data_IF_993635402207
#
_entry.id   IF_993635402207
#
_cell.length_a   1.000
_cell.length_b   1.000
_cell.length_c   1.000
_cell.angle_alpha   90.00
_cell.angle_beta   90.00
_cell.angle_gamma   90.00
#
_symmetry.space_group_name_H-M   'P 1'
#
loop_
_entity.id
_entity.type
_entity.pdbx_description
1 polymer ?
#
# COMPACT_ATOMS: atom_id res chain seq x y z
N UNK A 1 -5.30 33.24 -19.10
CA UNK A 1 -5.45 31.96 -18.27
C UNK A 1 -4.35 31.29 -18.19
N UNK A 2 -3.35 31.92 -16.64
CA UNK A 2 -2.75 31.04 -16.91
C UNK A 2 -3.23 30.21 -15.37
N UNK A 3 -3.31 28.98 -15.35
CA UNK A 3 -3.70 27.71 -14.44
C UNK A 3 -2.14 27.71 -13.98
N UNK A 4 -1.63 27.77 -13.08
CA UNK A 4 -0.43 27.31 -12.32
C UNK A 4 -0.90 26.38 -11.99
N UNK A 5 -0.51 25.08 -12.94
CA UNK A 5 -0.24 23.72 -12.49
C UNK A 5 0.46 23.59 -11.49
N UNK A 6 0.18 23.17 -10.36
CA UNK A 6 0.93 22.96 -8.90
C UNK A 6 1.35 21.49 -9.19
N UNK A 7 2.91 21.68 -9.53
CA UNK A 7 3.83 20.78 -9.58
C UNK A 7 3.21 19.80 -8.12
N UNK A 8 2.84 18.84 -7.80
CA UNK A 8 2.61 17.95 -6.91
C UNK A 8 4.32 17.40 -6.78
N UNK A 9 4.66 17.66 -5.91
CA UNK A 9 6.00 17.17 -5.07
C UNK A 9 5.70 16.08 -4.17
N UNK A 10 6.68 15.34 -3.81
CA UNK A 10 6.41 14.58 -2.69
C UNK A 10 6.42 15.38 -1.21
N UNK A 11 5.67 14.58 0.01
CA UNK A 11 5.21 15.29 1.18
C UNK A 11 6.62 16.14 2.02
N UNK A 12 6.21 17.16 2.59
CA UNK A 12 7.20 17.89 3.27
C UNK A 12 7.82 16.80 4.33
N UNK A 13 9.09 16.99 5.16
CA UNK A 13 10.11 16.43 6.01
C UNK A 13 9.35 16.68 7.47
N UNK A 14 8.10 16.14 7.54
CA UNK A 14 7.23 16.44 8.76
C UNK A 14 6.36 15.42 9.56
N UNK A 15 7.47 13.73 8.83
CA UNK A 15 6.68 12.97 9.12
C UNK A 15 6.45 12.56 10.61
N UNK A 16 7.24 12.85 11.98
CA UNK A 16 7.03 13.21 13.13
C UNK A 16 6.19 14.35 13.39
N UNK A 17 5.91 15.19 13.01
CA UNK A 17 4.83 15.90 13.20
C UNK A 17 3.58 15.41 12.73
N UNK A 18 3.67 14.33 11.53
CA UNK A 18 2.48 13.95 11.17
C UNK A 18 2.00 12.91 12.16
N UNK A 19 2.57 12.01 12.57
CA UNK A 19 3.00 10.98 13.02
C UNK A 19 1.92 11.77 14.67
N UNK A 20 2.60 12.92 15.22
CA UNK A 20 1.78 13.18 16.32
C UNK A 20 0.82 13.69 16.00
N UNK A 21 0.43 14.51 15.22
CA UNK A 21 -0.88 15.05 14.73
C UNK A 21 -2.12 13.86 14.42
N UNK A 22 -0.93 13.11 13.38
CA UNK A 22 -2.51 11.66 13.31
C UNK A 22 -2.45 11.52 14.82
N UNK A 23 -1.87 10.73 16.05
CA UNK A 23 -2.04 10.20 16.93
C UNK A 23 -3.04 11.97 17.74
N UNK A 24 -2.97 13.07 17.67
CA UNK A 24 -4.37 13.97 18.03
C UNK A 24 -5.49 14.48 17.30
N UNK A 25 -5.40 13.51 15.63
CA UNK A 25 -6.34 13.41 15.08
C UNK A 25 -6.92 12.06 15.59
N UNK A 26 -6.93 11.48 16.41
CA UNK A 26 -8.00 10.69 17.53
C UNK A 26 -9.04 11.61 17.49
N UNK A 27 -8.53 12.86 18.12
CA UNK A 27 -9.34 13.46 19.00
C UNK A 27 -9.82 14.81 18.20
N UNK A 28 -9.67 15.16 17.15
CA UNK A 28 -10.28 16.33 16.18
C UNK A 28 -11.48 15.66 15.58
N UNK A 29 -12.47 16.05 15.79
CA UNK A 29 -13.80 16.26 14.60
C UNK A 29 -13.69 16.49 13.46
N UNK A 30 -13.63 15.65 12.53
CA UNK A 30 -13.56 15.66 11.05
C UNK A 30 -14.05 16.98 10.65
N UNK A 31 -13.57 18.41 9.96
CA UNK A 31 -14.12 19.13 9.73
C UNK A 31 -14.99 18.83 8.32
N UNK A 32 -16.25 19.56 8.31
CA UNK A 32 -17.20 19.57 7.69
C UNK A 32 -17.26 19.00 6.24
N UNK A 33 -15.89 19.62 5.56
CA UNK A 33 -15.98 19.59 4.16
C UNK A 33 -16.31 18.32 3.33
N UNK A 34 -17.03 18.30 2.80
CA UNK A 34 -17.37 17.39 1.69
C UNK A 34 -16.56 16.31 0.95
N UNK A 35 -16.52 15.59 1.24
CA UNK A 35 -15.20 14.79 0.94
C UNK A 35 -15.21 14.42 -0.40
N UNK A 36 -14.66 15.01 -1.55
CA UNK A 36 -15.02 14.64 -2.91
C UNK A 36 -13.86 13.17 -3.60
N UNK A 37 -14.88 12.02 -3.97
CA UNK A 37 -14.08 11.07 -4.29
C UNK A 37 -13.88 10.87 -5.66
N UNK A 38 -13.22 10.51 -6.31
CA UNK A 38 -12.66 9.81 -7.85
C UNK A 38 -12.41 8.53 -7.94
N UNK A 39 -12.84 7.69 -8.95
CA UNK A 39 -12.59 6.65 -9.38
C UNK A 39 -11.64 6.49 -10.55
N UNK A 40 -10.48 5.21 -10.04
CA UNK A 40 -9.34 4.99 -10.20
C UNK A 40 -9.28 3.19 -10.93
N UNK A 41 -9.31 2.96 -12.19
CA UNK A 41 -9.08 1.35 -12.72
C UNK A 41 -7.94 0.96 -12.93
N UNK A 42 -7.26 -0.17 -11.95
CA UNK A 42 -6.00 -0.28 -12.14
C UNK A 42 -7.07 -1.95 -13.23
N UNK A 43 -5.23 -2.26 -14.03
CA UNK A 43 -5.44 -2.99 -14.93
C UNK A 43 -4.49 -4.68 -14.82
N UNK A 44 -5.00 -5.84 -14.44
CA UNK A 44 -4.70 -6.81 -13.66
C UNK A 44 -3.68 -6.63 -14.94
N UNK A 45 -2.29 -7.74 -14.59
CA UNK A 45 -1.09 -7.99 -15.90
C UNK A 45 -0.86 -9.16 -15.84
N UNK A 46 -0.95 -9.96 -17.03
CA UNK A 46 -0.95 -11.14 -17.40
C UNK A 46 0.38 -11.25 -16.84
N UNK A 47 0.69 -13.13 -16.43
CA UNK A 47 0.01 -14.16 -16.20
C UNK A 47 -0.84 -13.88 -15.00
N UNK A 48 -2.33 -13.95 -15.66
CA UNK A 48 -3.57 -14.05 -14.63
C UNK A 48 -4.11 -15.69 -14.37
N UNK A 49 -3.52 -15.75 -12.87
CA UNK A 49 -4.19 -17.58 -12.82
C UNK A 49 -5.29 -17.78 -11.72
N UNK A 50 -5.98 -16.82 -11.37
CA UNK A 50 -7.56 -16.93 -11.04
C UNK A 50 -8.72 -15.73 -10.94
N UNK A 51 -9.61 -16.13 -11.85
CA UNK A 51 -11.07 -15.17 -11.95
C UNK A 51 -10.10 -14.37 -13.36
N UNK A 52 -9.92 -15.40 -14.22
CA UNK A 52 -9.35 -14.68 -15.71
C UNK A 52 -10.62 -14.19 -16.30
N UNK A 53 -11.62 -14.05 -15.84
CA UNK A 53 -12.92 -13.16 -16.89
C UNK A 53 -12.64 -11.50 -16.06
N UNK A 54 -12.00 -11.52 -14.50
CA UNK A 54 -11.95 -10.13 -13.86
C UNK A 54 -10.57 -9.71 -14.21
N UNK A 55 -10.65 -8.65 -15.68
CA UNK A 55 -9.65 -8.07 -15.91
C UNK A 55 -9.25 -6.66 -14.98
N UNK A 56 -10.00 -6.11 -14.79
CA UNK A 56 -10.14 -4.75 -14.32
C UNK A 56 -10.22 -4.74 -12.68
N UNK A 57 -9.47 -3.87 -11.65
CA UNK A 57 -10.69 -3.17 -10.85
C UNK A 57 -10.73 -1.86 -10.53
N UNK A 58 -12.26 -1.61 -10.34
CA UNK A 58 -12.40 -0.29 -10.12
C UNK A 58 -11.93 0.21 -8.61
N UNK A 59 -11.64 1.06 -8.29
CA UNK A 59 -11.47 1.92 -6.86
C UNK A 59 -11.47 3.19 -6.21
N UNK A 60 -12.13 3.53 -5.66
CA UNK A 60 -12.33 4.68 -5.04
C UNK A 60 -11.58 5.14 -4.20
N UNK A 61 -11.01 6.54 -4.45
CA UNK A 61 -9.83 7.58 -3.84
C UNK A 61 -10.38 8.67 -3.74
N UNK A 62 -10.12 9.09 -2.65
CA UNK A 62 -10.59 10.78 -2.00
C UNK A 62 -9.45 11.32 -3.30
N UNK A 63 -10.33 13.05 -3.53
CA UNK A 63 -9.47 13.26 -4.37
C UNK A 63 -8.23 14.13 -3.34
N UNK A 64 -8.52 14.26 -2.03
CA UNK A 64 -7.11 14.99 -1.03
C UNK A 64 -7.14 14.26 0.27
N UNK A 65 -5.88 14.24 0.30
CA UNK A 65 -6.20 13.62 2.08
C UNK A 65 -4.74 13.98 2.82
N UNK A 66 -4.97 14.62 3.87
CA UNK A 66 -3.52 14.87 4.45
C UNK A 66 -2.83 13.80 4.76
N UNK A 67 -3.27 12.77 4.70
CA UNK A 67 -2.17 11.08 5.21
C UNK A 67 -2.23 10.31 3.63
N UNK A 68 -2.15 11.20 2.66
CA UNK A 68 -2.15 10.82 1.25
C UNK A 68 -2.26 9.39 0.40
N UNK A 69 -3.81 9.27 1.11
CA UNK A 69 -4.48 8.51 0.42
C UNK A 69 -5.49 8.34 -0.79
N UNK A 70 -5.57 9.74 -1.67
CA UNK A 70 -5.43 10.07 -2.71
C UNK A 70 -5.16 9.44 -4.14
N UNK A 71 -4.07 8.87 -3.90
CA UNK A 71 -2.93 8.49 -4.85
C UNK A 71 -3.06 6.98 -4.51
N UNK A 72 -3.06 6.27 -5.61
CA UNK A 72 -2.83 4.63 -6.02
C UNK A 72 -1.02 4.71 -5.71
N UNK A 73 -0.43 4.33 -4.93
CA UNK A 73 0.93 4.17 -5.07
C UNK A 73 1.38 3.55 -5.67
N UNK A 74 2.24 3.58 -6.36
CA UNK A 74 3.12 2.47 -6.96
C UNK A 74 3.65 1.29 -6.72
N UNK A 75 4.07 1.38 -5.03
CA UNK A 75 4.74 0.01 -4.71
C UNK A 75 3.26 -0.67 -4.14
N UNK A 76 2.19 -0.20 -4.17
CA UNK A 76 1.23 -0.99 -4.18
C UNK A 76 0.50 -1.80 -5.09
N UNK A 77 0.69 -0.44 -6.18
CA UNK A 77 0.39 -1.24 -7.63
C UNK A 77 1.86 -2.65 -8.28
N UNK A 78 2.51 -2.47 -7.87
CA UNK A 78 3.61 -3.34 -8.44
C UNK A 78 3.56 -4.05 -7.36
N UNK A 79 3.08 -4.27 -5.92
CA UNK A 79 3.11 -5.39 -4.91
C UNK A 79 2.02 -6.10 -5.74
N UNK A 80 0.29 -5.47 -6.23
CA UNK A 80 -0.48 -6.35 -6.69
C UNK A 80 0.07 -7.21 -7.72
N UNK A 81 0.44 -6.56 -8.68
CA UNK A 81 0.78 -7.17 -10.00
C UNK A 81 2.41 -8.49 -9.72
N UNK A 82 3.07 -7.84 -8.25
CA UNK A 82 3.69 -9.24 -8.34
C UNK A 82 2.88 -10.47 -7.66
N UNK A 83 1.74 -10.35 -6.48
CA UNK A 83 0.92 -11.16 -5.92
C UNK A 83 0.23 -12.32 -6.86
N UNK A 84 -0.55 -11.12 -7.71
CA UNK A 84 -1.38 -12.01 -8.76
C UNK A 84 -0.43 -13.11 -9.65
N UNK A 85 0.74 -12.53 -10.04
CA UNK A 85 1.72 -13.78 -10.74
C UNK A 85 2.23 -14.43 -10.55
N UNK A 86 2.58 -14.26 -8.92
CA UNK A 86 3.24 -15.39 -8.28
C UNK A 86 3.09 -15.70 -6.97
N UNK A 87 2.17 -15.72 -6.42
CA UNK A 87 1.53 -15.80 -5.02
C UNK A 87 0.73 -16.88 -5.35
N UNK A 88 0.64 -18.15 -5.09
CA UNK A 88 -0.84 -18.87 -4.78
C UNK A 88 -1.30 -18.67 -3.42
N UNK A 89 -2.94 -18.09 -3.27
CA UNK A 89 -3.54 -17.85 -1.99
C UNK A 89 -4.42 -19.01 -1.83
N UNK A 90 -4.27 -19.93 -2.25
CA UNK A 90 -5.70 -21.09 -1.55
C UNK A 90 -4.86 -21.32 0.09
N UNK A 91 -6.10 -20.89 0.82
CA UNK A 91 -6.18 -21.65 2.35
C UNK A 91 -4.98 -20.37 3.28
N UNK A 92 -4.71 -19.09 2.67
CA UNK A 92 -4.01 -18.12 3.26
C UNK A 92 -4.55 -16.85 3.77
N UNK A 93 -4.60 -16.77 4.56
CA UNK A 93 -5.13 -15.72 5.80
C UNK A 93 -4.07 -14.26 5.36
N UNK A 94 -4.84 -13.38 4.73
CA UNK A 94 -3.64 -11.76 4.76
C UNK A 94 -4.46 -11.30 5.38
N UNK A 95 -3.59 -10.13 6.29
CA UNK A 95 -3.58 -8.62 6.42
C UNK A 95 -2.77 -7.70 5.91
N UNK A 96 -3.30 -6.62 5.60
CA UNK A 96 -2.66 -5.60 4.81
C UNK A 96 -2.60 -4.29 5.99
N UNK A 97 -1.56 -3.84 6.20
CA UNK A 97 -1.18 -2.59 7.02
C UNK A 97 -0.90 -1.18 6.32
N UNK A 98 -1.83 -0.44 6.26
CA UNK A 98 -2.11 1.04 5.32
C UNK A 98 -2.46 0.64 3.99
N UNK A 99 -3.48 0.38 4.10
CA UNK A 99 -3.95 -0.74 2.67
C UNK A 99 -4.11 0.60 1.75
N UNK A 100 -4.79 1.92 1.90
CA UNK A 100 -5.22 2.70 1.35
C UNK A 100 -6.73 2.29 0.02
N UNK A 101 -5.95 2.05 -0.70
CA UNK A 101 -6.69 1.85 -2.00
C UNK A 101 -7.12 0.48 -2.15
N UNK A 102 -6.93 -1.12 -1.51
CA UNK A 102 -7.15 -1.63 -1.09
C UNK A 102 -6.54 -2.94 -2.08
N UNK A 103 -5.42 -2.58 -3.03
CA UNK A 103 -5.70 -2.88 -4.10
C UNK A 103 -4.78 -4.64 -4.07
N UNK A 104 -3.75 -4.96 -2.87
CA UNK A 104 -3.05 -5.91 -2.59
C UNK A 104 -3.94 -7.21 -2.40
N UNK A 105 -4.89 -6.54 -0.97
CA UNK A 105 -6.24 -7.43 -0.45
C UNK A 105 -7.14 -7.38 -1.06
N UNK A 106 -7.56 -6.67 -2.71
CA UNK A 106 -8.48 -7.14 -3.77
C UNK A 106 -8.03 -8.33 -4.69
N UNK A 107 -6.27 -8.30 -4.80
CA UNK A 107 -5.22 -9.70 -6.04
C UNK A 107 -5.75 -10.58 -4.90
N UNK A 108 -5.41 -10.68 -3.79
CA UNK A 108 -5.46 -11.80 -2.96
C UNK A 108 -6.83 -12.39 -3.02
N UNK A 109 -7.55 -11.66 -2.31
CA UNK A 109 -8.74 -11.92 -2.58
C UNK A 109 -9.17 -12.93 -4.18
N UNK A 110 -9.21 -12.12 -5.26
CA UNK A 110 -9.49 -12.36 -6.97
C UNK A 110 -8.47 -13.96 -7.13
N UNK A 111 -7.51 -14.27 -5.91
CA UNK A 111 -6.23 -15.67 -5.90
C UNK A 111 -7.16 -16.38 -5.08
N UNK A 112 -8.15 -16.41 -4.66
CA UNK A 112 -8.65 -17.37 -3.65
C UNK A 112 -8.28 -16.96 -2.16
N UNK A 113 -7.42 -16.04 -1.79
CA UNK A 113 -7.55 -15.68 -0.52
C UNK A 113 -8.47 -16.68 0.82
N UNK A 114 -8.17 -17.16 1.76
CA UNK A 114 -9.55 -18.00 2.61
C UNK A 114 -10.07 -16.52 3.75
N UNK A 115 -8.78 -15.77 3.95
CA UNK A 115 -9.27 -14.51 4.71
C UNK A 115 -8.94 -13.16 4.56
N UNK A 116 -9.27 -12.14 4.10
CA UNK A 116 -8.33 -10.85 3.96
C UNK A 116 -8.81 -10.12 4.76
N UNK A 117 -7.99 -8.96 5.67
CA UNK A 117 -8.46 -7.64 6.56
C UNK A 117 -7.26 -6.86 6.36
N UNK A 118 -7.88 -5.85 5.35
CA UNK A 118 -7.50 -4.46 5.08
C UNK A 118 -7.44 -3.75 6.51
N UNK A 119 -6.23 -3.01 7.03
CA UNK A 119 -6.22 -1.91 8.12
C UNK A 119 -5.85 -0.79 7.34
N UNK A 120 -6.42 0.12 7.97
CA UNK A 120 -5.28 1.33 7.83
C UNK A 120 -5.60 2.47 8.98
N UNK A 121 -5.37 3.94 9.32
CA UNK A 121 -5.38 4.99 10.23
C UNK A 121 -6.82 4.72 10.30
N UNK A 122 -6.94 4.59 11.84
CA UNK A 122 -8.83 4.98 11.61
C UNK A 122 -9.13 6.11 11.95
N UNK A 123 -9.18 6.95 10.62
CA UNK A 123 -9.43 7.96 9.50
C UNK A 123 -10.86 7.80 9.23
N UNK A 124 -11.83 8.49 10.02
CA UNK A 124 -12.93 8.18 9.13
C UNK A 124 -13.24 8.13 7.53
N UNK A 125 -12.18 8.92 6.84
CA UNK A 125 -12.33 8.83 5.08
C UNK A 125 -11.83 7.66 4.84
N UNK A 126 -10.67 7.15 5.52
CA UNK A 126 -9.76 6.11 5.57
C UNK A 126 -10.88 4.80 5.34
N UNK A 127 -11.21 4.66 7.02
CA UNK A 127 -11.94 3.46 7.12
C UNK A 127 -13.23 3.14 6.12
N UNK A 128 -13.93 4.40 5.86
CA UNK A 128 -15.00 4.61 5.20
C UNK A 128 -15.19 4.62 3.66
N UNK A 129 -13.81 4.44 3.27
CA UNK A 129 -12.62 4.16 1.73
C UNK A 129 -12.54 2.82 1.43
N UNK A 130 -12.53 2.19 2.30
CA UNK A 130 -12.12 0.75 2.61
C UNK A 130 -13.25 0.19 2.84
N UNK A 131 -13.82 0.23 3.94
CA UNK A 131 -15.26 -0.13 4.03
C UNK A 131 -16.09 -0.43 2.12
N UNK A 132 -16.27 1.08 1.41
CA UNK A 132 -16.95 1.14 0.07
C UNK A 132 -15.85 0.43 -0.55
N UNK A 133 -14.96 0.18 -0.89
CA UNK A 133 -13.93 -0.64 -1.86
C UNK A 133 -14.14 -2.12 -1.69
N UNK A 134 -14.39 -2.39 -0.31
CA UNK A 134 -14.15 -3.81 0.13
C UNK A 134 -15.99 -4.24 -0.54
N UNK A 135 -17.01 -3.44 -0.17
CA UNK A 135 -18.33 -4.22 -0.30
C UNK A 135 -18.67 -3.74 -1.89
N UNK A 136 -18.08 -3.01 -2.76
CA UNK A 136 -18.20 -2.76 -4.05
C UNK A 136 -16.65 -3.57 -5.28
N UNK A 137 -15.98 -4.50 -4.76
CA UNK A 137 -15.03 -4.65 -5.33
C UNK A 137 -15.05 -6.15 -5.07
N UNK A 138 -15.32 -7.06 -4.75
CA UNK A 138 -15.30 -8.59 -4.43
C UNK A 138 -16.60 -8.90 -4.10
N UNK A 139 -17.10 -10.56 -4.17
CA UNK A 139 -17.51 -11.07 -3.58
C UNK A 139 -17.32 -11.78 -2.18
N UNK A 140 -18.34 -12.11 -1.51
CA UNK A 140 -18.20 -12.56 -0.07
C UNK A 140 -17.97 -14.61 -0.16
N UNK A 141 -17.07 -14.55 1.00
CA UNK A 141 -16.54 -16.08 1.57
C UNK A 141 -15.28 -16.20 2.18
N UNK A 142 -15.15 -17.19 3.70
CA UNK A 142 -14.01 -16.79 4.15
C UNK A 142 -13.75 -18.03 5.58
N UNK A 143 -12.77 -18.90 5.97
CA UNK A 143 -12.42 -19.28 7.11
C UNK A 143 -10.93 -19.99 7.45
N UNK A 144 -10.25 -20.00 8.28
CA UNK A 144 -8.84 -19.90 9.05
C UNK A 144 -7.77 -21.04 8.43
N UNK A 145 -6.19 -20.30 8.84
CA UNK A 145 -5.37 -21.20 9.03
C UNK A 145 -3.76 -20.43 9.74
N UNK A 146 -2.96 -20.87 9.85
CA UNK A 146 -1.79 -20.61 10.77
C UNK A 146 -0.52 -20.94 10.26
N UNK A 147 0.31 -19.47 9.71
CA UNK A 147 1.39 -19.47 9.28
C UNK A 147 1.72 -18.09 8.56
N UNK A 148 2.47 -17.32 9.60
CA UNK A 148 3.29 -15.83 8.86
C UNK A 148 4.12 -15.89 8.18
N UNK A 149 3.94 -15.02 6.74
CA UNK A 149 4.57 -14.46 5.50
C UNK A 149 4.95 -13.40 5.17
N UNK A 150 5.81 -12.50 5.54
CA UNK A 150 4.81 -10.55 4.84
C UNK A 150 5.87 -10.30 4.10
N UNK A 151 5.06 -9.84 3.16
CA UNK A 151 5.94 -9.11 1.99
C UNK A 151 5.89 -7.46 2.45
N UNK A 152 7.07 -6.78 2.02
CA UNK A 152 7.19 -5.62 2.09
C UNK A 152 7.90 -4.93 0.73
N UNK A 153 6.72 -4.09 0.20
CA UNK A 153 6.84 -3.62 -0.96
C UNK A 153 7.19 -2.04 -0.85
N UNK A 154 8.02 -0.86 -1.42
CA UNK A 154 8.15 0.11 -0.60
C UNK A 154 8.92 1.25 -1.89
N UNK A 155 8.84 2.15 -2.39
CA UNK A 155 9.69 3.39 -2.87
C UNK A 155 10.11 4.35 -2.19
N UNK A 156 11.53 4.90 -2.57
CA UNK A 156 12.09 5.92 -2.22
C UNK A 156 11.92 7.40 -2.79
N UNK A 157 10.79 7.94 -2.59
CA UNK A 157 10.12 8.94 -2.73
C UNK A 157 11.27 10.16 -2.74
N UNK A 158 11.62 9.89 -1.88
CA UNK A 158 12.74 10.89 -1.47
C UNK A 158 14.20 10.17 -1.21
N UNK A 159 15.19 10.24 -2.46
CA UNK A 159 16.04 9.68 -2.51
C UNK A 159 17.40 10.26 -1.39
N UNK A 160 17.54 10.94 -0.38
CA UNK A 160 18.45 11.64 0.74
C UNK A 160 17.71 10.82 1.76
N UNK A 161 17.08 10.13 1.92
CA UNK A 161 16.43 9.32 2.95
C UNK A 161 16.41 7.67 2.56
N UNK A 162 16.88 6.90 1.86
CA UNK A 162 16.97 5.81 1.55
C UNK A 162 17.52 5.73 2.88
N UNK A 163 18.32 5.91 3.74
CA UNK A 163 18.45 5.12 4.78
C UNK A 163 17.84 5.03 6.39
N UNK A 164 16.63 6.05 5.90
CA UNK A 164 15.70 5.96 7.15
C UNK A 164 14.96 4.53 6.85
N UNK A 165 14.57 5.29 4.92
CA UNK A 165 14.04 3.91 4.82
C UNK A 165 14.41 2.06 5.15
N UNK A 166 15.77 2.66 5.48
CA UNK A 166 16.55 1.24 5.59
C UNK A 166 16.42 0.83 6.40
N UNK A 167 16.41 1.88 7.60
CA UNK A 167 16.31 1.46 8.85
C UNK A 167 15.17 0.63 9.82
N UNK A 168 14.13 0.75 8.67
CA UNK A 168 12.93 -0.49 9.13
C UNK A 168 13.56 -1.48 9.18
N UNK A 169 13.78 -2.15 8.05
CA UNK A 169 14.55 -3.81 8.46
C UNK A 169 15.87 -3.81 8.81
N UNK A 170 16.73 -2.54 9.56
CA UNK A 170 17.31 -2.45 10.87
C UNK A 170 16.62 -3.05 12.04
N UNK A 171 15.63 -2.47 12.03
CA UNK A 171 15.10 -2.41 13.58
C UNK A 171 14.29 -3.59 13.97
N UNK A 172 13.11 -4.14 12.21
CA UNK A 172 13.14 -5.55 12.34
C UNK A 172 13.60 -6.95 12.85
N UNK A 173 15.18 -6.79 12.45
CA UNK A 173 15.96 -7.85 12.60
C UNK A 173 16.58 -7.61 13.66
N UNK A 174 16.69 -6.79 14.80
CA UNK A 174 16.74 -6.26 15.98
C UNK A 174 15.80 -6.69 17.15
N UNK A 175 16.04 -7.33 18.69
CA UNK A 175 14.99 -7.40 19.34
C UNK A 175 14.72 -6.52 19.42
N UNK A 176 12.75 -5.97 20.16
CA UNK A 176 12.64 -8.47 20.17
C UNK A 176 11.81 -8.50 19.08
N UNK A 177 12.19 -7.98 17.73
CA UNK A 177 11.54 -8.72 16.46
C UNK A 177 11.65 -9.66 15.90
N UNK A 178 13.41 -9.58 16.37
CA UNK A 178 14.01 -10.69 15.30
C UNK A 178 13.48 -11.49 14.04
N UNK A 179 12.65 -10.40 13.08
CA UNK A 179 12.70 -11.03 11.57
C UNK A 179 14.06 -10.87 10.81
N UNK A 180 13.96 -12.27 9.44
CA UNK A 180 14.88 -12.08 8.70
C UNK A 180 14.26 -11.68 7.57
N UNK A 181 15.14 -10.06 7.03
CA UNK A 181 14.33 -9.76 5.55
C UNK A 181 15.77 -9.84 4.84
N UNK A 182 14.71 -10.01 3.91
CA UNK A 182 15.56 -11.05 2.68
C UNK A 182 15.14 -10.00 1.43
N UNK A 183 15.62 -8.95 0.49
CA UNK A 183 15.40 -8.37 -0.46
C UNK A 183 15.14 -9.66 -1.59
N UNK A 184 14.05 -10.08 -2.34
CA UNK A 184 14.14 -10.77 -3.45
C UNK A 184 13.74 -9.87 -4.77
N UNK A 185 13.12 -8.80 -5.15
CA UNK A 185 12.96 -8.20 -6.23
C UNK A 185 13.07 -6.55 -6.25
N UNK A 186 13.37 -6.00 -7.41
CA UNK A 186 13.14 -4.91 -7.91
C UNK A 186 12.61 -4.51 -9.08
N UNK A 187 11.72 -3.24 -8.98
CA UNK A 187 11.18 -3.09 -10.25
C UNK A 187 11.11 -1.10 -10.91
N UNK A 188 11.21 -0.65 -11.77
CA UNK A 188 11.23 0.52 -12.42
C UNK A 188 10.05 0.75 -12.72
N UNK A 189 9.11 2.24 -12.26
CA UNK A 189 7.73 2.40 -12.50
C UNK A 189 8.52 3.88 -13.24
N UNK A 190 7.18 4.98 -13.60
CA UNK A 190 7.23 6.27 -13.42
C UNK A 190 7.08 6.82 -12.54
N UNK A 191 8.04 7.58 -12.09
CA UNK A 191 7.81 8.78 -11.10
C UNK A 191 6.74 8.53 -10.56
N UNK A 192 6.43 8.66 -9.18
CA UNK A 192 4.84 9.13 -8.65
C UNK A 192 5.24 11.07 -8.96
N UNK A 193 5.97 11.23 -8.78
CA UNK A 193 5.95 12.99 -9.40
C UNK A 193 7.09 13.54 -10.33
N UNK A 194 6.94 13.67 -11.61
CA UNK A 194 7.40 14.08 -12.33
C UNK A 194 8.77 14.76 -12.32
N UNK A 195 8.47 15.95 -11.43
CA UNK A 195 9.79 17.10 -10.97
C UNK A 195 9.80 17.44 -9.55
N UNK A 196 10.89 16.10 -9.37
CA UNK A 196 10.78 16.32 -7.38
C UNK A 196 12.71 15.95 -7.39
N UNK A 197 12.97 16.51 -5.91
CA UNK A 197 14.30 16.55 -5.52
C UNK A 197 15.01 15.14 -5.56
N UNK A 198 15.98 14.70 -5.77
CA UNK A 198 17.03 13.76 -6.24
C UNK A 198 16.69 12.86 -6.95
N UNK A 199 17.12 11.95 -7.35
CA UNK A 199 17.71 10.71 -8.56
C UNK A 199 16.32 10.78 -8.88
N UNK A 200 15.66 10.60 -9.82
CA UNK A 200 14.43 9.74 -10.38
C UNK A 200 14.77 8.23 -10.36
N UNK A 201 15.86 7.73 -11.11
CA UNK A 201 16.44 6.42 -10.85
C UNK A 201 16.26 5.73 -9.45
N UNK A 202 16.20 6.62 -8.22
CA UNK A 202 15.60 6.14 -7.20
C UNK A 202 14.21 6.09 -6.63
N UNK A 203 13.49 7.53 -7.34
CA UNK A 203 12.32 7.58 -7.01
C UNK A 203 11.29 6.80 -7.81
N UNK A 204 12.51 5.97 -9.08
CA UNK A 204 11.43 5.41 -9.94
C UNK A 204 11.52 3.88 -9.73
N UNK A 205 12.30 3.40 -7.91
CA UNK A 205 12.69 2.07 -8.10
C UNK A 205 11.58 1.51 -6.94
N UNK A 206 11.01 0.72 -7.11
CA UNK A 206 9.98 -0.19 -6.62
C UNK A 206 11.05 -1.62 -5.99
N UNK A 207 11.05 -1.48 -4.84
CA UNK A 207 11.65 -2.40 -4.10
C UNK A 207 10.85 -4.01 -3.18
N UNK A 208 11.27 -5.04 -3.12
CA UNK A 208 10.69 -5.84 -2.99
C UNK A 208 11.48 -7.10 -2.06
N UNK A 209 10.89 -6.81 -0.31
CA UNK A 209 11.76 -7.42 0.84
C UNK A 209 10.60 -8.81 1.25
N UNK A 210 11.14 -9.67 1.83
CA UNK A 210 10.20 -10.46 3.07
C UNK A 210 10.67 -10.41 3.71
N UNK A 211 9.48 -10.46 4.94
CA UNK A 211 10.24 -10.70 6.19
C UNK A 211 9.16 -12.04 6.94
N UNK A 212 10.60 -13.06 7.25
CA UNK A 212 10.37 -14.25 7.90
C UNK A 212 11.01 -14.17 9.66
N UNK A 213 10.03 -14.46 10.63
CA UNK A 213 9.88 -14.23 11.77
C UNK A 213 11.43 -15.78 12.17
N UNK A 214 12.69 -15.24 12.66
CA UNK A 214 13.53 -16.55 12.60
C UNK A 214 13.01 -17.07 13.98
N UNK A 215 13.04 -18.58 13.52
CA UNK A 215 12.76 -19.49 14.40
C UNK A 215 14.19 -19.48 15.83
N UNK A 216 13.36 -19.94 16.94
CA UNK A 216 14.31 -20.21 17.97
C UNK A 216 14.20 -21.59 17.95
N UNK A 217 15.59 -21.58 17.72
CA UNK A 217 16.06 -22.80 18.33
C UNK A 217 15.92 -23.23 19.32
#
# INVERSE_FOLDING_TARGET
MNVNKTIMSSPPDVSAEILDDAVNIFEIESSDEEIEYGLTTYNRVEPIKNNTDITSLTVRLPQRHSLWAHLAWNAGLALSDFLDQNIDFTDKTVLELGSGAGLPCFIATLNNAKTVVMTDYPDKTLIDNLEYNRSNTLPERFTNNNRLFIYVAFSHHRPHRVEKDMNFFKIAQEEPFNFIAEKFKELKMKPMFAEDLGSEEVRKTVHFYTLKKKQQQ
#
